data_IF_918990097052
#
_entry.id   IF_918990097052
#
_cell.length_a   1.000
_cell.length_b   1.000
_cell.length_c   1.000
_cell.angle_alpha   90.00
_cell.angle_beta   90.00
_cell.angle_gamma   90.00
#
_symmetry.space_group_name_H-M   'P 1'
#
loop_
_entity.id
_entity.type
_entity.pdbx_description
1 polymer ?
#
# COMPACT_ATOMS: atom_id res chain seq x y z
N UNK A 1 -44.78 -35.02 -67.35
CA UNK A 1 -42.78 -34.21 -66.64
C UNK A 1 -43.29 -32.88 -65.85
N UNK A 2 -43.30 -33.39 -64.69
CA UNK A 2 -43.43 -32.47 -63.80
C UNK A 2 -41.87 -31.81 -62.77
N UNK A 3 -41.57 -30.53 -63.37
CA UNK A 3 -40.21 -30.59 -62.23
C UNK A 3 -41.04 -29.32 -61.39
N UNK A 4 -40.56 -30.15 -59.49
CA UNK A 4 -40.41 -29.62 -58.59
C UNK A 4 -39.12 -29.42 -58.65
N UNK A 5 -39.00 -28.02 -58.42
CA UNK A 5 -38.10 -26.96 -57.59
C UNK A 5 -38.27 -26.70 -56.07
N UNK A 6 -37.42 -27.52 -55.36
CA UNK A 6 -37.10 -27.44 -54.78
C UNK A 6 -36.21 -26.27 -53.64
N UNK A 7 -37.18 -25.18 -53.13
CA UNK A 7 -36.55 -23.94 -52.59
C UNK A 7 -36.18 -24.23 -51.22
N UNK A 8 -34.59 -24.28 -51.24
CA UNK A 8 -33.39 -24.27 -50.22
C UNK A 8 -33.64 -22.74 -49.86
N UNK A 9 -34.37 -22.85 -48.41
CA UNK A 9 -34.29 -22.10 -47.44
C UNK A 9 -32.84 -21.58 -46.91
N UNK A 10 -32.05 -20.76 -46.93
CA UNK A 10 -30.62 -20.45 -46.46
C UNK A 10 -31.00 -19.18 -45.40
N UNK A 11 -31.22 -19.68 -44.22
CA UNK A 11 -31.02 -19.02 -42.93
C UNK A 11 -30.10 -18.12 -42.52
N UNK A 12 -29.43 -17.30 -43.26
CA UNK A 12 -28.19 -16.58 -42.72
C UNK A 12 -28.74 -16.39 -41.46
N UNK A 13 -28.17 -16.83 -40.37
CA UNK A 13 -28.05 -15.86 -39.08
C UNK A 13 -26.73 -15.60 -38.93
N UNK A 14 -27.03 -13.90 -39.17
CA UNK A 14 -25.88 -13.28 -39.04
C UNK A 14 -25.75 -12.78 -37.11
N UNK A 15 -25.71 -13.41 -36.33
CA UNK A 15 -25.26 -13.33 -35.14
C UNK A 15 -24.16 -12.24 -35.23
N UNK A 16 -24.06 -10.85 -34.65
CA UNK A 16 -23.47 -10.21 -33.84
C UNK A 16 -22.41 -11.18 -33.45
N UNK A 17 -20.89 -11.27 -33.98
CA UNK A 17 -19.29 -11.82 -33.40
C UNK A 17 -19.25 -10.59 -32.17
N UNK A 18 -19.77 -10.49 -31.11
CA UNK A 18 -18.82 -9.93 -29.86
C UNK A 18 -17.73 -10.08 -29.68
N UNK A 19 -17.04 -9.57 -30.59
CA UNK A 19 -15.56 -9.57 -29.87
C UNK A 19 -15.42 -8.88 -28.68
N UNK A 20 -14.90 -9.43 -27.88
CA UNK A 20 -15.14 -9.12 -26.11
C UNK A 20 -13.52 -8.76 -26.28
N UNK A 21 -13.44 -7.22 -26.60
CA UNK A 21 -11.43 -6.71 -26.52
C UNK A 21 -11.30 -6.67 -25.04
N UNK A 22 -10.78 -7.27 -24.43
CA UNK A 22 -10.40 -7.32 -23.37
C UNK A 22 -9.07 -6.52 -22.78
N UNK A 23 -9.12 -5.60 -23.09
CA UNK A 23 -8.00 -4.55 -23.19
C UNK A 23 -7.48 -4.89 -21.62
N UNK A 24 -6.00 -5.48 -21.61
CA UNK A 24 -5.65 -5.49 -20.95
C UNK A 24 -5.02 -4.22 -19.92
N UNK A 25 -5.48 -3.34 -19.13
CA UNK A 25 -4.97 -2.42 -18.52
C UNK A 25 -3.92 -2.12 -18.16
N UNK A 26 -2.79 -1.73 -18.25
CA UNK A 26 -1.79 -1.79 -17.82
C UNK A 26 -1.45 -1.50 -16.62
N UNK A 27 -0.62 -2.60 -15.41
CA UNK A 27 -0.71 -2.09 -13.48
C UNK A 27 -0.33 -1.14 -13.90
N UNK A 28 1.10 -0.21 -13.88
CA UNK A 28 0.99 0.85 -14.26
C UNK A 28 0.75 2.17 -14.28
N UNK A 29 -0.97 1.93 -15.22
CA UNK A 29 -2.37 2.74 -15.35
C UNK A 29 -2.93 2.47 -14.33
N UNK A 30 -3.29 1.34 -14.09
CA UNK A 30 -4.29 1.24 -12.74
C UNK A 30 -3.60 1.87 -11.22
N UNK A 31 -2.48 1.14 -10.67
CA UNK A 31 -1.70 2.24 -10.12
C UNK A 31 -2.18 3.74 -9.41
N UNK A 32 -1.55 4.61 -11.41
CA UNK A 32 -2.19 5.76 -11.22
C UNK A 32 -2.60 6.81 -10.97
N UNK A 33 -3.77 5.59 -11.28
CA UNK A 33 -5.55 6.00 -11.18
C UNK A 33 -5.82 5.76 -9.79
N UNK A 34 -5.39 5.21 -8.81
CA UNK A 34 -5.70 4.72 -7.46
C UNK A 34 -4.76 6.04 -6.89
N UNK A 35 -4.10 6.58 -7.17
CA UNK A 35 -3.59 8.03 -6.00
C UNK A 35 -2.07 7.62 -6.01
N UNK A 36 -1.30 8.56 -5.32
CA UNK A 36 -0.27 9.02 -5.35
C UNK A 36 0.72 7.63 -4.45
N UNK A 37 0.53 6.67 -4.17
CA UNK A 37 0.41 5.94 -2.79
C UNK A 37 2.03 4.78 -3.57
N UNK A 38 2.10 4.96 -4.82
CA UNK A 38 3.84 4.23 -5.40
C UNK A 38 4.68 5.39 -4.76
N UNK A 39 4.07 6.91 -5.16
CA UNK A 39 5.10 7.93 -4.84
C UNK A 39 5.49 7.93 -3.32
N UNK A 40 4.49 8.27 -2.88
CA UNK A 40 4.16 8.12 -1.25
C UNK A 40 5.50 6.64 -1.09
N UNK A 41 4.56 5.93 -0.96
CA UNK A 41 5.95 4.62 -0.77
C UNK A 41 7.36 4.58 -0.95
N UNK A 42 7.49 5.17 -2.25
CA UNK A 42 9.01 5.31 -2.53
C UNK A 42 9.70 6.32 -2.03
N UNK A 43 9.25 7.59 -1.48
CA UNK A 43 9.81 8.73 -0.86
C UNK A 43 9.72 8.19 0.89
N UNK A 44 8.66 7.79 1.41
CA UNK A 44 9.05 7.11 2.89
C UNK A 44 10.24 5.81 2.87
N UNK A 45 10.10 5.13 1.77
CA UNK A 45 11.66 4.06 1.50
C UNK A 45 13.09 4.74 1.58
N UNK A 46 13.00 5.76 0.55
CA UNK A 46 14.09 6.43 0.34
C UNK A 46 14.06 6.95 2.12
N UNK A 47 13.75 7.80 2.59
CA UNK A 47 13.84 8.35 3.65
C UNK A 47 13.64 7.53 5.13
N UNK A 48 13.42 6.48 4.73
CA UNK A 48 13.82 5.35 6.08
C UNK A 48 15.11 4.64 5.87
N UNK A 49 15.62 4.75 4.60
CA UNK A 49 17.00 4.57 4.21
C UNK A 49 17.98 5.41 4.44
N UNK A 50 18.18 6.63 4.31
CA UNK A 50 18.71 7.64 4.78
C UNK A 50 18.70 8.28 6.39
N UNK A 51 17.57 7.56 7.30
CA UNK A 51 17.21 7.58 8.35
C UNK A 51 18.33 6.46 8.84
N UNK A 52 18.32 5.37 8.23
CA UNK A 52 19.40 3.64 8.50
C UNK A 52 20.37 4.35 8.90
N UNK A 53 20.86 5.14 7.64
CA UNK A 53 22.38 5.14 7.36
C UNK A 53 22.53 6.66 8.23
N UNK A 54 21.86 7.73 9.00
CA UNK A 54 22.19 8.48 10.07
C UNK A 54 22.62 7.54 10.97
N UNK A 55 21.14 7.00 11.52
CA UNK A 55 21.40 6.44 13.26
C UNK A 55 22.74 5.77 13.44
N UNK A 56 23.02 4.75 12.08
CA UNK A 56 24.69 4.01 12.29
C UNK A 56 25.57 4.66 12.62
N UNK A 57 25.46 6.06 12.26
CA UNK A 57 26.62 7.19 12.76
C UNK A 57 26.49 8.07 14.46
N UNK A 58 25.34 8.18 14.46
CA UNK A 58 24.74 8.98 15.24
C UNK A 58 25.49 7.98 16.60
N UNK A 59 26.14 9.36 17.66
CA UNK A 59 26.64 9.04 18.99
C UNK A 59 25.08 9.28 19.94
N UNK A 60 25.24 8.19 20.66
CA UNK A 60 24.22 8.66 21.90
C UNK A 60 24.87 8.93 22.96
N UNK A 61 24.27 9.71 24.35
CA UNK A 61 24.86 9.80 25.66
C UNK A 61 24.82 8.46 26.70
N UNK A 62 26.06 8.27 26.67
CA UNK A 62 26.15 6.66 27.24
C UNK A 62 25.14 6.15 28.69
N UNK A 63 24.71 7.26 28.71
CA UNK A 63 23.72 6.61 30.07
C UNK A 63 22.63 5.84 29.29
N UNK A 64 22.43 6.75 28.22
CA UNK A 64 20.77 6.29 27.48
C UNK A 64 21.44 5.69 26.26
N UNK A 65 22.37 5.28 25.62
CA UNK A 65 22.85 4.59 24.20
C UNK A 65 22.12 3.48 23.91
N UNK A 66 22.03 2.39 24.58
CA UNK A 66 21.24 1.38 24.29
C UNK A 66 19.79 1.18 24.41
N UNK A 67 19.13 2.32 24.96
CA UNK A 67 17.71 2.38 24.76
C UNK A 67 17.65 3.15 23.79
N UNK A 68 17.97 4.13 23.28
CA UNK A 68 18.20 5.45 22.15
C UNK A 68 17.95 4.51 20.86
N UNK A 69 19.32 3.84 20.72
CA UNK A 69 19.26 3.26 19.97
C UNK A 69 18.69 1.95 19.07
N UNK A 70 17.53 1.02 20.46
CA UNK A 70 16.84 0.54 20.31
C UNK A 70 15.52 0.89 19.61
N UNK A 71 15.56 2.18 20.06
CA UNK A 71 14.07 2.65 20.05
C UNK A 71 13.85 3.36 18.48
N UNK A 72 15.14 3.61 18.44
CA UNK A 72 15.43 4.45 16.43
C UNK A 72 15.70 3.30 15.64
N UNK A 73 16.18 1.71 16.17
CA UNK A 73 15.61 0.91 15.37
C UNK A 73 14.47 0.38 14.81
N UNK A 74 13.90 0.57 15.90
CA UNK A 74 12.27 -0.03 15.97
C UNK A 74 11.56 0.91 15.29
N UNK A 75 11.70 2.18 14.99
CA UNK A 75 10.95 3.38 14.55
C UNK A 75 11.48 3.21 13.11
N UNK A 76 12.84 3.03 12.46
CA UNK A 76 12.93 2.96 11.14
C UNK A 76 12.71 1.33 10.14
N UNK A 77 12.41 0.31 11.26
CA UNK A 77 12.22 -0.64 10.87
C UNK A 77 10.77 -0.82 10.70
N UNK A 78 9.56 0.08 11.69
CA UNK A 78 8.05 -0.23 11.34
C UNK A 78 8.36 0.53 10.29
N UNK A 79 8.78 1.90 10.17
CA UNK A 79 8.98 2.83 8.72
C UNK A 79 9.45 2.40 7.48
N UNK A 80 10.35 1.14 7.12
CA UNK A 80 10.72 0.54 6.26
C UNK A 80 9.83 0.03 5.65
N UNK A 81 9.21 -1.15 6.64
CA UNK A 81 8.32 -2.32 6.19
C UNK A 81 6.66 -1.85 5.82
N UNK A 82 6.40 -0.17 6.56
CA UNK A 82 5.07 -0.11 5.60
C UNK A 82 5.10 1.13 4.61
N UNK A 83 6.98 1.72 4.23
CA UNK A 83 6.81 1.73 3.21
C UNK A 83 6.82 0.91 1.37
N UNK A 84 6.63 -0.29 2.04
CA UNK A 84 6.58 -1.06 1.32
C UNK A 84 5.23 -2.28 1.51
N UNK A 85 4.48 -1.86 2.51
CA UNK A 85 3.51 -2.02 2.12
C UNK A 85 2.46 -0.85 1.39
N UNK A 86 2.67 0.15 1.60
CA UNK A 86 2.10 1.25 0.45
C UNK A 86 2.17 0.90 -0.69
N UNK A 87 3.30 0.32 -1.42
CA UNK A 87 3.39 -0.07 -2.71
C UNK A 87 2.33 -0.98 -2.92
N UNK A 88 1.40 -1.83 -1.97
CA UNK A 88 1.00 -2.76 -2.48
C UNK A 88 -0.88 -1.86 -2.52
N UNK A 89 -1.20 -0.31 -2.02
CA UNK A 89 -2.34 0.25 -1.40
C UNK A 89 -3.16 0.26 -2.88
N UNK A 90 -2.63 0.13 -3.64
CA UNK A 90 -3.17 0.76 -4.96
C UNK A 90 -3.88 -0.34 -5.71
N UNK A 91 -3.61 -1.97 -4.92
CA UNK A 91 -4.55 -2.99 -5.87
C UNK A 91 -5.36 -3.04 -4.58
N UNK A 92 -5.64 -2.23 -3.91
CA UNK A 92 -6.96 -2.50 -2.43
C UNK A 92 -8.19 -1.77 -3.23
N UNK A 93 -9.64 -2.61 -3.22
CA UNK A 93 -10.85 -1.34 -3.03
C UNK A 93 -10.90 -0.43 -2.82
N UNK A 94 -10.44 -0.46 -1.67
CA UNK A 94 -10.18 1.11 -0.89
C UNK A 94 -9.37 1.99 -0.60
N UNK A 95 -8.48 1.90 -1.78
CA UNK A 95 -6.81 2.36 -1.63
C UNK A 95 -6.63 3.44 -0.44
N UNK A 96 -7.48 4.72 -0.80
CA UNK A 96 -7.96 5.88 -0.10
C UNK A 96 -7.65 5.99 1.34
N UNK A 97 -8.54 4.95 1.65
CA UNK A 97 -8.61 4.72 3.45
C UNK A 97 -7.60 3.66 3.67
N UNK A 98 -7.29 2.81 3.24
CA UNK A 98 -5.64 1.98 3.32
C UNK A 98 -4.59 2.61 3.58
N UNK A 99 -4.25 3.61 2.50
CA UNK A 99 -3.62 4.03 2.38
C UNK A 99 -3.15 5.58 3.46
N UNK A 100 -4.33 5.92 3.81
CA UNK A 100 -4.19 6.93 4.59
C UNK A 100 -4.03 6.27 5.89
N UNK A 101 -4.98 5.36 6.53
CA UNK A 101 -4.32 4.45 8.30
C UNK A 101 -2.90 4.26 7.54
N UNK A 102 -2.60 3.57 6.79
CA UNK A 102 -0.96 3.31 6.53
C UNK A 102 0.40 4.14 6.46
N UNK A 103 -0.33 5.44 6.08
CA UNK A 103 0.68 6.24 5.93
C UNK A 103 0.44 7.26 6.96
N UNK A 104 -0.07 8.05 7.74
CA UNK A 104 -0.65 8.52 9.09
C UNK A 104 -0.30 7.76 10.52
N UNK A 105 -0.38 6.24 10.61
CA UNK A 105 -0.33 5.41 11.35
C UNK A 105 1.13 5.22 11.32
N UNK A 106 1.89 5.28 9.84
CA UNK A 106 3.41 5.50 9.82
C UNK A 106 3.81 6.29 10.56
N UNK A 107 3.66 7.42 10.13
CA UNK A 107 3.71 8.59 10.71
C UNK A 107 3.93 9.21 12.02
N UNK A 108 2.54 8.82 12.73
CA UNK A 108 2.81 9.28 13.98
C UNK A 108 3.20 7.97 14.84
N UNK A 109 3.21 6.66 14.49
CA UNK A 109 4.25 5.69 15.12
C UNK A 109 5.89 5.99 15.41
N UNK A 110 6.20 5.44 13.74
CA UNK A 110 7.48 5.67 13.85
C UNK A 110 8.21 7.39 13.82
N UNK A 111 7.26 8.42 13.57
CA UNK A 111 7.57 9.66 14.09
C UNK A 111 7.97 10.04 15.39
N UNK A 112 6.90 9.47 16.60
CA UNK A 112 7.23 9.84 17.48
C UNK A 112 8.30 9.04 18.30
N UNK A 113 8.96 7.91 17.68
CA UNK A 113 10.12 7.20 18.01
C UNK A 113 11.15 7.86 17.86
N UNK A 114 11.03 8.13 16.48
CA UNK A 114 12.49 9.13 15.89
C UNK A 114 12.72 10.35 16.87
N UNK A 115 11.51 11.17 17.10
CA UNK A 115 11.38 12.17 17.98
C UNK A 115 12.01 12.07 19.33
N UNK A 116 11.93 10.63 20.12
CA UNK A 116 12.17 10.38 20.81
C UNK A 116 13.64 9.66 21.02
N UNK A 117 14.16 8.95 20.41
CA UNK A 117 15.75 8.39 20.19
C UNK A 117 16.31 9.68 19.95
N UNK A 118 15.82 10.84 19.04
CA UNK A 118 16.73 12.46 18.63
C UNK A 118 16.92 13.06 19.83
N UNK A 119 15.62 13.36 20.13
CA UNK A 119 15.76 14.58 21.68
C UNK A 119 16.20 14.04 23.19
N UNK A 120 16.12 12.38 23.27
CA UNK A 120 15.98 11.64 24.63
C UNK A 120 14.49 12.05 25.29
N UNK A 121 13.71 12.27 24.83
CA UNK A 121 12.42 12.96 25.79
C UNK A 121 11.31 12.02 25.30
N UNK A 122 10.49 11.61 26.57
CA UNK A 122 9.47 10.73 25.86
C UNK A 122 8.45 11.67 26.01
N UNK A 123 8.45 12.57 25.55
CA UNK A 123 7.09 14.12 25.23
C UNK A 123 5.81 13.26 24.71
N UNK A 124 6.43 12.62 23.29
CA UNK A 124 5.47 12.35 22.45
C UNK A 124 5.03 11.01 22.48
N UNK A 125 5.65 10.23 23.95
CA UNK A 125 5.29 8.62 23.92
C UNK A 125 4.05 8.03 23.63
N UNK A 126 2.99 8.92 24.73
CA UNK A 126 1.34 8.59 24.47
C UNK A 126 0.98 8.81 23.20
N UNK A 127 1.42 9.63 22.10
CA UNK A 127 1.16 9.44 20.66
C UNK A 127 1.20 7.85 19.79
N UNK A 128 2.56 7.54 20.15
CA UNK A 128 3.01 6.29 19.59
C UNK A 128 1.94 5.03 19.60
N UNK A 129 1.38 4.52 20.80
CA UNK A 129 0.21 3.76 20.70
C UNK A 129 -1.31 3.96 18.92
N UNK A 130 -1.56 5.70 19.90
CA UNK A 130 -2.14 5.64 18.43
C UNK A 130 -1.75 5.57 16.93
N UNK A 131 -0.83 5.59 16.87
CA UNK A 131 0.36 5.41 15.53
C UNK A 131 -0.44 3.70 15.49
N UNK A 132 0.04 3.38 15.91
CA UNK A 132 0.03 1.56 15.99
C UNK A 132 -1.14 1.23 15.60
N UNK A 133 -1.98 1.97 16.72
CA UNK A 133 -3.59 1.24 16.53
C UNK A 133 -3.93 1.48 14.90
N UNK A 134 -3.87 3.06 14.24
CA UNK A 134 -3.57 2.99 12.97
C UNK A 134 -3.51 2.14 11.96
N UNK A 135 -1.89 1.77 12.14
CA UNK A 135 -1.42 0.59 11.63
C UNK A 135 -2.00 -0.72 11.68
N UNK A 136 -2.90 -1.23 12.54
CA UNK A 136 -3.32 -2.40 13.11
C UNK A 136 -4.74 -2.67 12.10
N UNK A 137 -5.37 -1.41 11.90
CA UNK A 137 -6.54 -0.77 11.42
C UNK A 137 -6.45 -0.52 9.74
N UNK A 138 -5.10 -0.18 9.56
CA UNK A 138 -4.45 -0.39 8.04
C UNK A 138 -4.11 -1.66 7.14
N UNK A 139 -3.54 -2.41 8.16
CA UNK A 139 -3.46 -3.98 7.69
C UNK A 139 -4.66 -4.56 8.00
N UNK A 140 -5.45 -4.42 8.77
CA UNK A 140 -6.82 -4.92 8.49
C UNK A 140 -8.27 -4.73 7.52
N UNK A 141 -7.99 -3.21 7.10
CA UNK A 141 -8.78 -2.91 6.09
C UNK A 141 -7.52 -3.66 4.53
N UNK A 142 -6.47 -3.76 4.91
CA UNK A 142 -6.12 -3.99 3.60
C UNK A 142 -6.27 -5.38 3.47
N UNK A 143 -6.85 -6.45 4.55
CA UNK A 143 -7.31 -8.04 4.63
C UNK A 143 -8.81 -7.87 3.45
N UNK A 144 -9.39 -6.99 4.51
CA UNK A 144 -10.81 -7.01 3.62
C UNK A 144 -11.10 -6.26 2.20
N UNK A 145 -10.19 -5.70 1.96
CA UNK A 145 -10.31 -5.10 0.26
C UNK A 145 -9.56 -6.02 -0.32
N UNK A 146 -9.31 -7.08 -0.46
CA UNK A 146 -8.50 -8.22 -0.89
C UNK A 146 -9.68 -9.57 -1.08
N UNK A 147 -10.61 -9.37 -0.07
CA UNK A 147 -11.71 -10.80 0.11
C UNK A 147 -12.53 -11.12 -1.26
N UNK A 148 -12.96 -9.86 -1.71
CA UNK A 148 -13.92 -9.09 -2.94
C UNK A 148 -13.95 -9.82 -4.36
N UNK A 149 -11.88 -9.63 -4.33
CA UNK A 149 -12.36 -10.45 -5.98
C UNK A 149 -12.36 -12.10 -6.46
N UNK A 150 -12.31 -12.74 -4.84
CA UNK A 150 -12.42 -14.28 -5.11
C UNK A 150 -14.19 -14.64 -5.41
N UNK A 151 -14.95 -13.54 -5.22
CA UNK A 151 -16.32 -14.33 -5.70
C UNK A 151 -16.54 -13.80 -6.89
N UNK A 152 -15.68 -13.31 -7.98
CA UNK A 152 -16.70 -13.21 -9.16
C UNK A 152 -15.53 -14.32 -10.49
#
# INVERSE_FOLDING_TARGET
MSNKEGKTFTTSSTAPSVTIITEKTPLWKLAAENGPYIKIGGLMGASAIALSAYGAHKSYPKDQAEELRHIFETANRIHLIHSVAILGVPMCRYPKIVGSLLVVGTALFSGTLYYHAFSGKKRLSKVAPLGGTLLILGWLSMVTSMDIYSTI
#
